data_IF_739846974742
#
_entry.id   IF_739846974742
#
_cell.length_a   1.000
_cell.length_b   1.000
_cell.length_c   1.000
_cell.angle_alpha   90.00
_cell.angle_beta   90.00
_cell.angle_gamma   90.00
#
_symmetry.space_group_name_H-M   'P 1'
#
loop_
_entity.id
_entity.type
_entity.pdbx_description
1 polymer ?
#
# COMPACT_ATOMS: atom_id res chain seq x y z
N UNK A 1 17.42 -11.52 9.69
CA UNK A 1 16.70 -10.95 10.84
C UNK A 1 15.24 -10.16 10.57
N UNK A 2 14.51 -10.48 11.48
CA UNK A 2 13.13 -10.32 11.66
C UNK A 2 13.02 -8.70 11.90
N UNK A 3 12.49 -7.78 11.01
CA UNK A 3 12.42 -6.17 11.30
C UNK A 3 11.14 -5.60 12.19
N UNK A 4 10.70 -5.70 12.93
CA UNK A 4 9.56 -4.63 13.69
C UNK A 4 9.51 -3.76 13.25
N UNK A 5 7.85 -3.25 13.84
CA UNK A 5 7.52 -1.60 13.52
C UNK A 5 8.28 -0.73 14.79
N UNK A 6 9.08 0.07 14.30
CA UNK A 6 9.79 0.66 15.26
C UNK A 6 9.31 2.08 15.85
N UNK A 7 7.88 2.52 15.38
CA UNK A 7 7.11 3.68 15.74
C UNK A 7 6.45 2.90 16.86
N UNK A 8 5.69 1.74 16.51
CA UNK A 8 5.15 0.77 17.87
C UNK A 8 5.47 0.46 18.75
N UNK A 9 6.91 0.05 19.07
CA UNK A 9 8.15 -0.53 19.91
C UNK A 9 8.34 0.65 20.64
N UNK A 10 8.70 2.13 20.19
CA UNK A 10 8.75 3.58 20.41
C UNK A 10 7.49 3.80 21.75
N UNK A 11 6.25 3.95 21.26
CA UNK A 11 5.07 3.53 21.59
C UNK A 11 4.91 3.14 23.07
N UNK A 12 4.99 2.00 22.49
CA UNK A 12 5.09 0.67 23.85
C UNK A 12 6.09 0.89 24.80
N UNK A 13 7.32 1.59 24.46
CA UNK A 13 8.48 1.55 25.25
C UNK A 13 8.25 2.76 25.94
N UNK A 14 7.57 3.47 25.55
CA UNK A 14 7.08 5.05 26.29
C UNK A 14 6.32 5.37 27.16
N UNK A 15 5.30 4.07 27.08
CA UNK A 15 4.37 4.34 27.93
C UNK A 15 3.14 5.04 27.05
N UNK A 16 2.39 4.82 25.81
CA UNK A 16 1.88 5.83 25.52
C UNK A 16 0.35 4.68 25.12
N UNK A 17 0.79 3.19 25.33
CA UNK A 17 -0.71 2.35 25.41
C UNK A 17 -1.90 3.30 26.63
N UNK A 18 -2.49 3.04 26.20
CA UNK A 18 -3.60 3.23 26.95
C UNK A 18 -3.88 2.05 27.71
N UNK A 19 -3.65 2.37 29.15
CA UNK A 19 -4.03 2.01 30.73
C UNK A 19 -5.69 1.60 30.32
N UNK A 20 -5.89 2.65 30.66
CA UNK A 20 -7.16 3.61 31.01
C UNK A 20 -7.67 4.46 29.89
N UNK A 21 -8.54 4.24 29.20
CA UNK A 21 -9.32 5.11 28.14
C UNK A 21 -9.66 6.55 28.30
N UNK A 22 -10.12 6.71 29.78
CA UNK A 22 -10.30 7.91 30.60
C UNK A 22 -9.19 8.92 30.93
N UNK A 23 -7.46 8.49 30.85
CA UNK A 23 -6.50 9.05 31.06
C UNK A 23 -5.57 9.26 29.64
N UNK A 24 -5.68 9.62 28.17
CA UNK A 24 -4.50 9.31 27.58
C UNK A 24 -3.36 9.93 27.61
N UNK A 25 -2.24 9.37 27.79
CA UNK A 25 -1.12 10.29 27.16
C UNK A 25 -0.79 10.77 26.19
N UNK A 26 -0.92 12.25 26.58
CA UNK A 26 -0.59 13.44 25.20
C UNK A 26 0.84 13.23 25.11
N UNK A 27 1.06 13.36 23.62
CA UNK A 27 2.25 13.41 22.93
C UNK A 27 2.90 14.52 22.71
N UNK A 28 4.00 14.79 23.44
CA UNK A 28 4.57 16.13 23.93
C UNK A 28 5.53 16.39 22.70
N UNK A 29 6.40 17.57 22.79
CA UNK A 29 7.31 17.88 21.68
C UNK A 29 8.42 17.23 21.76
N UNK A 30 8.84 16.99 22.17
CA UNK A 30 10.06 16.49 22.62
C UNK A 30 9.93 14.77 22.08
N UNK A 31 8.88 14.16 21.80
CA UNK A 31 9.08 12.29 21.66
C UNK A 31 8.43 12.73 20.35
N UNK A 32 8.10 14.00 19.18
CA UNK A 32 7.85 14.18 17.89
C UNK A 32 8.76 13.70 16.99
N UNK A 33 10.27 14.36 16.85
CA UNK A 33 11.30 13.87 16.17
C UNK A 33 11.59 12.35 16.59
N UNK A 34 11.89 11.89 17.61
CA UNK A 34 12.07 10.64 17.32
C UNK A 34 10.88 9.38 16.88
N UNK A 35 9.54 9.93 17.45
CA UNK A 35 8.72 9.20 16.39
C UNK A 35 8.93 9.17 15.31
N UNK A 36 8.99 10.78 14.51
CA UNK A 36 8.91 10.72 13.07
C UNK A 36 9.49 9.89 12.35
N UNK A 37 11.52 9.93 12.96
CA UNK A 37 12.21 8.87 12.34
C UNK A 37 11.42 7.53 12.69
N UNK A 38 11.09 7.03 13.76
CA UNK A 38 10.41 5.69 13.86
C UNK A 38 9.59 5.40 13.00
N UNK A 39 8.82 6.78 12.37
CA UNK A 39 7.60 5.99 11.58
C UNK A 39 8.27 6.22 9.92
N UNK A 40 9.11 6.79 9.82
CA UNK A 40 10.27 6.71 8.34
C UNK A 40 10.56 5.65 7.75
N UNK A 41 11.13 5.24 8.92
CA UNK A 41 11.77 4.08 8.96
C UNK A 41 10.97 3.03 8.53
N UNK A 42 9.78 2.56 9.34
CA UNK A 42 8.38 2.05 9.14
C UNK A 42 8.15 2.13 7.91
N UNK A 43 7.80 3.54 7.54
CA UNK A 43 7.05 3.98 5.87
C UNK A 43 8.12 3.20 4.81
N UNK A 44 9.58 3.36 5.02
CA UNK A 44 10.76 2.95 4.03
C UNK A 44 10.44 0.87 3.83
N UNK A 45 10.10 0.51 4.72
CA UNK A 45 9.64 -0.98 4.87
C UNK A 45 8.36 -1.21 4.21
N UNK A 46 7.31 -0.18 4.35
CA UNK A 46 6.44 -0.39 4.10
C UNK A 46 6.55 -0.65 2.13
N UNK A 47 6.74 0.75 1.81
CA UNK A 47 7.52 0.81 0.49
C UNK A 47 7.88 -0.49 -0.18
N UNK A 48 8.86 -0.77 0.55
CA UNK A 48 9.81 -1.74 -0.16
C UNK A 48 8.65 -3.37 -0.58
N UNK A 49 7.84 -3.12 0.79
CA UNK A 49 7.29 -4.51 0.70
C UNK A 49 6.16 -4.40 -0.27
N UNK A 50 5.92 -3.01 -0.91
CA UNK A 50 4.68 -2.52 -1.72
C UNK A 50 5.02 -2.32 -3.01
N UNK A 51 7.04 -2.31 -3.26
CA UNK A 51 7.34 -2.80 -4.40
C UNK A 51 7.51 -3.84 -4.77
N UNK A 52 8.37 -5.37 -3.64
CA UNK A 52 7.96 -6.58 -3.84
C UNK A 52 6.60 -7.15 -4.35
N UNK A 53 5.65 -6.71 -3.62
CA UNK A 53 4.36 -7.22 -4.02
C UNK A 53 3.98 -6.89 -5.64
N UNK A 54 4.49 -5.38 -5.96
CA UNK A 54 3.81 -5.56 -7.56
C UNK A 54 4.91 -6.26 -8.44
N UNK A 55 6.28 -6.08 -7.72
CA UNK A 55 6.83 -6.70 -9.08
C UNK A 55 6.50 -8.39 -8.84
N UNK A 56 6.32 -8.94 -7.85
CA UNK A 56 5.87 -10.35 -7.70
C UNK A 56 4.37 -10.75 -8.17
N UNK A 57 3.94 -9.22 -8.24
CA UNK A 57 2.49 -9.52 -8.87
C UNK A 57 2.82 -9.81 -10.49
N UNK A 58 3.20 -8.89 -11.10
CA UNK A 58 3.73 -8.80 -12.16
C UNK A 58 4.46 -10.09 -12.89
N UNK A 59 5.58 -10.49 -11.91
CA UNK A 59 5.93 -11.82 -12.53
C UNK A 59 4.69 -13.33 -12.74
N UNK A 60 3.53 -12.90 -11.60
CA UNK A 60 2.89 -13.97 -11.80
C UNK A 60 1.99 -14.07 -12.62
N UNK A 61 1.62 -12.26 -13.47
CA UNK A 61 0.85 -12.55 -14.55
C UNK A 61 1.96 -12.87 -15.70
N UNK A 62 3.04 -12.79 -15.36
CA UNK A 62 4.26 -13.81 -17.06
C UNK A 62 3.96 -14.88 -16.60
N UNK A 63 3.93 -15.51 -15.72
CA UNK A 63 3.76 -16.84 -15.60
C UNK A 63 2.21 -17.57 -15.34
N UNK A 64 1.33 -16.74 -15.80
CA UNK A 64 -0.30 -17.21 -15.94
C UNK A 64 -0.82 -17.44 -14.77
N UNK A 65 -0.46 -17.12 -13.65
CA UNK A 65 -0.48 -16.98 -12.21
C UNK A 65 -1.67 -15.84 -11.97
N UNK A 66 -3.10 -15.86 -12.33
CA UNK A 66 -3.59 -14.66 -12.34
C UNK A 66 -4.40 -14.46 -11.09
N UNK A 67 -4.93 -15.83 -10.39
CA UNK A 67 -5.37 -15.72 -9.18
C UNK A 67 -4.05 -14.91 -8.44
N UNK A 68 -2.69 -15.58 -8.22
CA UNK A 68 -1.65 -15.01 -7.10
C UNK A 68 -1.29 -13.96 -7.30
N UNK A 69 -1.46 -13.58 -8.89
CA UNK A 69 -1.21 -12.01 -9.16
C UNK A 69 -2.17 -11.06 -8.94
N UNK A 70 -3.47 -11.27 -8.74
CA UNK A 70 -4.56 -10.46 -8.24
C UNK A 70 -4.57 -10.21 -6.36
N UNK A 71 -3.97 -11.55 -6.15
CA UNK A 71 -3.65 -11.15 -4.79
C UNK A 71 -2.61 -10.15 -3.92
N UNK A 72 -1.44 -10.60 -5.06
CA UNK A 72 -0.10 -9.52 -4.39
C UNK A 72 -0.20 -8.15 -5.11
N UNK A 73 -1.12 -8.23 -6.42
CA UNK A 73 -1.09 -6.63 -6.18
C UNK A 73 -2.50 -5.44 -5.18
N UNK A 74 -2.99 -6.67 -4.98
CA UNK A 74 -4.13 -6.09 -3.68
C UNK A 74 -3.17 -5.45 -2.74
N UNK A 75 -2.38 -6.49 -2.09
CA UNK A 75 -1.34 -6.44 -1.03
C UNK A 75 -0.52 -5.52 -1.34
N UNK A 76 0.26 -4.97 -2.85
CA UNK A 76 1.23 -4.23 -2.89
C UNK A 76 0.40 -2.60 -2.72
N UNK A 77 -1.44 -2.12 -2.79
CA UNK A 77 -2.07 -0.97 -2.80
C UNK A 77 -2.35 -0.76 -0.87
N UNK A 78 -2.49 -2.31 0.08
CA UNK A 78 -2.42 -2.03 0.81
C UNK A 78 -0.90 -1.45 2.09
N UNK A 79 0.42 -2.03 1.17
CA UNK A 79 1.54 -1.15 2.05
C UNK A 79 1.75 0.07 1.54
N UNK A 80 1.43 -0.07 0.25
CA UNK A 80 1.47 1.39 -0.39
C UNK A 80 0.76 2.33 0.66
N UNK A 81 -0.33 2.24 0.62
CA UNK A 81 -1.30 2.85 1.42
C UNK A 81 -0.57 3.36 2.99
N UNK A 82 -0.24 2.17 3.58
CA UNK A 82 0.54 2.11 5.15
C UNK A 82 1.54 3.17 5.04
N UNK A 83 2.29 2.71 3.92
CA UNK A 83 3.48 3.81 3.55
C UNK A 83 3.26 5.63 3.68
N UNK A 84 2.44 5.91 2.82
CA UNK A 84 1.87 6.91 2.43
C UNK A 84 1.49 7.94 3.65
N UNK A 85 0.32 6.68 4.65
CA UNK A 85 0.26 6.90 6.08
C UNK A 85 0.94 7.36 6.84
N UNK A 86 1.72 6.82 6.83
CA UNK A 86 3.59 6.72 7.95
C UNK A 86 3.94 8.11 7.26
N UNK A 87 4.58 8.13 5.81
CA UNK A 87 5.12 9.67 5.51
C UNK A 87 4.42 10.76 5.95
N UNK A 88 3.14 10.23 6.08
CA UNK A 88 2.36 12.15 6.94
C UNK A 88 1.98 11.39 8.44
N UNK A 89 2.78 11.11 8.85
CA UNK A 89 2.82 11.35 10.23
C UNK A 89 1.18 10.58 10.91
N UNK A 90 0.91 9.53 10.07
CA UNK A 90 -0.26 8.63 10.62
C UNK A 90 0.36 7.37 11.21
N UNK A 91 0.22 7.40 12.61
CA UNK A 91 0.94 5.80 13.27
C UNK A 91 -0.43 4.67 12.99
N UNK A 92 -0.17 3.65 12.93
CA UNK A 92 -0.83 2.20 13.14
C UNK A 92 -0.56 1.39 13.93
N UNK A 93 -0.95 1.20 15.17
CA UNK A 93 -0.50 0.13 16.07
C UNK A 93 -1.71 -1.12 16.73
N UNK A 94 -0.98 -2.07 16.90
CA UNK A 94 -1.58 -2.94 17.39
C UNK A 94 -1.46 -3.31 18.76
N UNK A 95 -2.14 -3.29 19.90
CA UNK A 95 -2.18 -4.08 20.89
C UNK A 95 -3.18 -4.98 21.62
N UNK A 96 -2.68 -6.86 21.87
CA UNK A 96 -3.26 -7.21 21.90
C UNK A 96 -4.33 -7.22 20.49
N UNK A 97 -4.03 -7.36 19.44
CA UNK A 97 -5.25 -7.04 18.28
C UNK A 97 -6.26 -6.42 18.31
N UNK A 98 -5.94 -5.19 19.18
CA UNK A 98 -6.83 -4.38 18.74
C UNK A 98 -6.15 -3.09 18.57
N UNK A 99 -6.44 -2.58 17.28
CA UNK A 99 -5.98 -1.18 16.39
C UNK A 99 -6.21 0.12 17.31
N UNK A 100 -5.09 0.80 17.22
CA UNK A 100 -4.77 1.85 17.61
C UNK A 100 -4.31 3.31 16.37
N UNK A 101 -4.91 4.35 15.96
CA UNK A 101 -4.29 5.70 15.27
C UNK A 101 -3.48 6.66 16.17
N UNK A 102 -2.45 7.07 15.85
CA UNK A 102 -1.80 8.38 15.85
C UNK A 102 -1.81 9.19 15.12
N UNK A 103 -1.83 10.45 14.92
CA UNK A 103 -1.87 11.49 14.06
C UNK A 103 -0.25 12.19 14.76
N UNK A 104 0.95 11.96 14.54
CA UNK A 104 1.73 12.44 14.63
C UNK A 104 2.48 14.05 15.01
N UNK A 105 1.09 15.32 16.17
CA UNK A 105 1.28 16.14 16.44
C UNK A 105 1.22 16.76 18.00
N UNK A 106 1.94 17.55 18.06
CA UNK A 106 1.73 18.17 19.60
C UNK A 106 0.21 18.38 20.01
N UNK A 107 0.01 17.58 21.15
CA UNK A 107 -1.07 17.65 21.61
C UNK A 107 -2.09 16.01 21.65
N UNK A 108 -1.78 15.87 20.32
CA UNK A 108 -2.50 14.54 20.11
C UNK A 108 -2.34 13.38 20.59
N UNK A 109 -3.63 12.06 20.83
CA UNK A 109 -2.93 10.76 21.65
C UNK A 109 -3.28 9.88 20.86
N UNK A 110 -3.18 8.73 21.77
CA UNK A 110 -3.75 7.32 20.92
C UNK A 110 -5.38 7.08 20.61
N UNK A 111 -5.59 7.16 19.43
CA UNK A 111 -6.97 6.47 20.07
C UNK A 111 -7.13 5.49 18.93
N UNK A 112 -8.48 4.94 19.32
CA UNK A 112 -9.39 3.85 19.03
C UNK A 112 -9.79 4.17 17.14
N UNK A 113 -9.98 3.68 16.30
CA UNK A 113 -10.50 4.03 15.18
C UNK A 113 -11.70 4.94 14.95
N UNK A 114 -12.65 3.80 15.73
CA UNK A 114 -13.82 4.51 15.88
C UNK A 114 -13.93 6.47 16.31
N UNK A 115 -12.90 6.39 17.84
CA UNK A 115 -12.81 8.01 18.21
C UNK A 115 -11.66 8.88 17.19
N UNK A 116 -10.98 8.15 15.97
CA UNK A 116 -10.76 8.92 15.24
C UNK A 116 -11.16 9.12 13.84
N UNK A 117 -12.04 8.47 13.21
CA UNK A 117 -12.90 8.20 12.06
C UNK A 117 -13.96 8.51 12.76
N UNK A 118 -14.71 9.52 12.94
CA UNK A 118 -15.88 9.74 13.39
C UNK A 118 -17.40 8.59 12.32
N UNK A 119 -18.10 8.36 12.98
CA UNK A 119 -19.22 7.39 12.01
C UNK A 119 -19.01 5.95 11.48
N UNK A 120 -17.90 5.85 11.58
CA UNK A 120 -17.27 4.18 11.22
C UNK A 120 -18.06 3.01 11.99
N UNK A 121 -18.31 2.32 11.59
CA UNK A 121 -18.73 0.97 12.19
C UNK A 121 -17.37 -0.01 12.20
N UNK A 122 -17.16 -0.89 13.41
CA UNK A 122 -16.34 -1.89 13.42
C UNK A 122 -16.03 -2.72 12.43
N UNK A 123 -17.59 -3.06 11.19
CA UNK A 123 -17.19 -3.72 10.75
C UNK A 123 -16.21 -3.72 9.20
N UNK A 124 -16.09 -2.32 9.36
CA UNK A 124 -15.08 -1.37 8.01
C UNK A 124 -13.84 -1.54 8.21
N UNK A 125 -13.40 -1.50 10.30
CA UNK A 125 -11.76 -1.32 10.38
C UNK A 125 -11.41 -2.50 10.91
N UNK A 126 -12.22 -3.73 10.90
CA UNK A 126 -11.77 -5.18 11.38
C UNK A 126 -10.86 -5.81 10.71
N UNK A 127 -9.86 -5.64 10.70
CA UNK A 127 -8.73 -6.53 10.13
C UNK A 127 -7.64 -5.53 9.78
N UNK A 128 -6.17 -5.77 9.53
CA UNK A 128 -5.38 -4.67 9.04
C UNK A 128 -5.18 -4.03 8.05
N UNK A 129 -5.83 -4.46 7.08
CA UNK A 129 -5.91 -4.21 5.79
C UNK A 129 -6.93 -3.00 5.24
N UNK A 130 -8.20 -3.33 6.14
CA UNK A 130 -9.50 -2.61 6.13
C UNK A 130 -9.30 -1.45 6.91
N UNK A 131 -8.78 -1.37 8.00
CA UNK A 131 -8.08 -0.27 9.01
C UNK A 131 -7.57 0.82 7.97
N UNK A 132 -6.06 0.40 7.31
CA UNK A 132 -5.42 0.36 6.52
C UNK A 132 -6.05 1.54 5.19
N UNK A 133 -6.82 0.97 4.83
CA UNK A 133 -7.28 1.40 3.42
C UNK A 133 -8.35 2.40 3.66
N UNK A 134 -9.24 2.34 4.49
CA UNK A 134 -9.93 3.39 5.15
C UNK A 134 -9.70 4.58 6.04
N UNK A 135 -8.57 4.05 6.64
CA UNK A 135 -7.77 5.59 6.96
C UNK A 135 -7.48 6.01 6.21
N UNK A 136 -6.98 5.72 4.83
CA UNK A 136 -6.16 6.39 3.74
C UNK A 136 -7.27 7.23 2.81
N UNK A 137 -8.49 6.09 2.76
CA UNK A 137 -9.51 6.71 2.03
C UNK A 137 -9.89 8.08 2.51
N UNK A 138 -10.16 8.01 4.06
CA UNK A 138 -10.68 9.36 4.48
C UNK A 138 -9.28 10.36 4.59
N UNK A 139 -8.23 10.07 5.10
CA UNK A 139 -7.41 11.36 5.42
C UNK A 139 -6.90 11.80 3.74
N UNK A 140 -7.25 10.94 2.43
CA UNK A 140 -6.51 11.29 1.45
C UNK A 140 -7.82 11.57 0.12
N UNK A 141 -8.95 11.93 0.58
CA UNK A 141 -9.60 11.63 -0.08
C UNK A 141 -10.23 12.72 -1.67
N UNK A 142 -9.03 13.80 -1.63
CA UNK A 142 -8.82 14.29 -2.84
C UNK A 142 -7.58 13.72 -3.65
N UNK A 143 -6.56 12.57 -3.07
CA UNK A 143 -6.10 11.52 -4.06
C UNK A 143 -6.87 11.34 -5.22
N UNK A 144 -5.95 12.03 -5.98
CA UNK A 144 -6.15 11.74 -7.57
C UNK A 144 -6.33 9.81 -7.87
N UNK A 145 -5.83 8.96 -7.51
CA UNK A 145 -6.46 7.61 -7.41
C UNK A 145 -7.76 7.18 -6.65
N UNK A 146 -8.45 8.21 -5.91
CA UNK A 146 -9.73 8.16 -5.36
C UNK A 146 -10.87 8.84 -6.32
N UNK A 147 -10.37 9.96 -6.93
CA UNK A 147 -11.40 10.63 -7.67
C UNK A 147 -12.08 10.29 -8.31
N UNK A 148 -12.27 8.80 -8.73
CA UNK A 148 -13.17 8.21 -9.74
C UNK A 148 -13.69 6.76 -9.28
N UNK A 149 -14.61 6.20 -10.13
CA UNK A 149 -14.56 4.82 -9.34
C UNK A 149 -14.47 3.95 -10.26
N UNK A 150 -14.06 2.09 -10.14
CA UNK A 150 -14.18 1.38 -10.62
C UNK A 150 -15.78 0.52 -10.67
N UNK A 151 -16.42 0.58 -11.89
CA UNK A 151 -17.93 -0.29 -11.70
C UNK A 151 -18.95 0.69 -10.42
N UNK A 152 -18.88 1.63 -10.65
CA UNK A 152 -19.42 2.07 -9.82
C UNK A 152 -18.92 2.10 -8.35
N UNK A 153 -17.55 1.35 -7.89
CA UNK A 153 -17.61 1.14 -6.78
C UNK A 153 -16.32 2.36 -6.32
N UNK A 154 -15.82 2.67 -5.13
CA UNK A 154 -14.47 2.83 -4.88
C UNK A 154 -13.39 1.93 -5.15
N UNK A 155 -12.12 2.81 -5.86
CA UNK A 155 -11.20 1.23 -6.17
C UNK A 155 -10.30 0.54 -5.03
N UNK A 156 -10.26 1.03 -3.96
CA UNK A 156 -9.74 0.20 -2.85
C UNK A 156 -11.17 -0.98 -2.36
N UNK A 157 -11.84 -0.53 -2.77
CA UNK A 157 -12.89 -1.51 -2.54
C UNK A 157 -13.31 -2.44 -3.48
N UNK A 158 -13.26 -2.01 -5.24
CA UNK A 158 -13.03 -3.16 -6.61
C UNK A 158 -12.21 -4.08 -6.35
N UNK A 159 -10.84 -3.18 -5.81
CA UNK A 159 -9.43 -4.19 -5.81
C UNK A 159 -9.79 -5.38 -4.81
N UNK A 160 -10.34 -4.96 -3.51
CA UNK A 160 -10.47 -6.16 -2.31
C UNK A 160 -11.51 -7.14 -2.56
N UNK A 161 -12.32 -6.62 -3.57
CA UNK A 161 -13.70 -7.48 -3.93
C UNK A 161 -12.85 -8.51 -5.20
N UNK A 162 -12.20 -8.17 -6.02
CA UNK A 162 -11.22 -9.03 -6.69
C UNK A 162 -10.21 -10.24 -6.30
N UNK A 163 -9.79 -9.68 -4.71
CA UNK A 163 -8.76 -10.32 -4.23
C UNK A 163 -9.82 -11.28 -3.70
N UNK A 164 -10.99 -11.02 -3.21
CA UNK A 164 -11.71 -11.79 -2.24
C UNK A 164 -12.45 -12.96 -3.37
N UNK A 165 -12.62 -12.38 -4.19
CA UNK A 165 -12.98 -13.31 -5.82
C UNK A 165 -12.43 -14.57 -5.99
N UNK A 166 -10.67 -14.60 -6.16
CA UNK A 166 -9.27 -14.96 -6.08
C UNK A 166 -9.41 -15.77 -5.36
N UNK A 167 -9.13 -15.66 -4.34
CA UNK A 167 -8.31 -15.85 -3.33
C UNK A 167 -9.81 -16.85 -2.13
N UNK A 168 -11.12 -16.40 -2.20
CA UNK A 168 -11.57 -17.22 -1.21
C UNK A 168 -13.03 -17.35 -1.60
N UNK A 169 -13.66 -16.80 -2.83
CA UNK A 169 -14.76 -16.90 -3.11
C UNK A 169 -14.95 -18.16 -4.50
N UNK A 170 -13.60 -18.31 -5.11
CA UNK A 170 -13.24 -19.57 -6.06
C UNK A 170 -13.06 -20.45 -5.31
N UNK A 171 -13.76 -21.78 -5.27
CA UNK A 171 -13.00 -22.95 -4.60
C UNK A 171 -11.81 -23.51 -5.46
N UNK A 172 -11.25 -22.91 -6.75
CA UNK A 172 -10.26 -23.48 -7.00
C UNK A 172 -9.61 -21.99 -7.56
N UNK A 173 -8.41 -21.49 -7.95
CA UNK A 173 -8.10 -20.40 -8.45
C UNK A 173 -8.47 -20.34 -10.10
N UNK A 174 -8.03 -19.91 -11.13
CA UNK A 174 -8.68 -19.95 -12.28
C UNK A 174 -7.63 -20.11 -12.92
N UNK A 175 -6.35 -20.16 -12.37
CA UNK A 175 -4.87 -20.50 -13.11
C UNK A 175 -5.08 -21.60 -13.96
N UNK A 176 -4.34 -21.90 -15.00
CA UNK A 176 -3.74 -20.92 -16.10
C UNK A 176 -4.68 -20.39 -16.71
N UNK A 177 -6.47 -20.51 -17.01
CA UNK A 177 -7.42 -19.29 -17.27
C UNK A 177 -7.30 -18.16 -17.26
N UNK A 178 -7.53 -17.16 -17.96
CA UNK A 178 -7.15 -15.82 -18.00
C UNK A 178 -8.43 -15.67 -18.07
N UNK A 179 -8.65 -14.85 -16.27
CA UNK A 179 -10.17 -14.24 -16.31
C UNK A 179 -9.87 -12.95 -16.10
N UNK A 180 -11.51 -12.08 -16.76
CA UNK A 180 -11.68 -11.53 -17.09
C UNK A 180 -11.32 -10.07 -17.31
N UNK A 181 -10.84 -9.86 -15.61
CA UNK A 181 -10.49 -8.87 -14.94
C UNK A 181 -8.80 -8.87 -15.67
N UNK A 182 -8.18 -9.83 -16.71
CA UNK A 182 -7.12 -9.24 -17.04
C UNK A 182 -6.92 -9.92 -18.44
N UNK A 183 -7.87 -10.26 -19.03
CA UNK A 183 -8.43 -10.69 -20.34
C UNK A 183 -7.92 -9.55 -21.86
N UNK A 184 -8.36 -8.16 -21.42
CA UNK A 184 -7.17 -7.24 -22.16
C UNK A 184 -5.75 -6.88 -22.29
N UNK A 185 -5.08 -7.08 -20.81
CA UNK A 185 -3.79 -6.84 -20.67
C UNK A 185 -3.40 -8.23 -21.40
N UNK A 186 -3.99 -9.75 -21.25
CA UNK A 186 -3.14 -10.67 -21.89
C UNK A 186 -3.22 -10.88 -23.18
N UNK A 187 -3.98 -9.66 -24.18
CA UNK A 187 -3.86 -9.40 -25.50
C UNK A 187 -2.66 -9.40 -26.25
N UNK A 188 -2.36 -8.32 -25.32
CA UNK A 188 -0.62 -7.30 -25.76
C UNK A 188 0.88 -8.21 -24.65
N UNK A 189 1.91 -7.89 -24.60
CA UNK A 189 2.73 -8.22 -24.27
C UNK A 189 2.94 -7.21 -22.46
N UNK A 190 2.76 -7.38 -21.48
CA UNK A 190 2.75 -7.15 -20.25
C UNK A 190 3.52 -5.73 -20.63
N UNK A 191 4.63 -6.02 -20.64
CA UNK A 191 5.86 -5.22 -21.34
C UNK A 191 4.66 -3.67 -21.94
N UNK A 192 4.18 -3.98 -22.96
CA UNK A 192 4.27 -2.83 -23.95
C UNK A 192 2.88 -2.23 -22.47
N UNK A 193 1.77 -2.55 -21.93
CA UNK A 193 0.77 -2.21 -21.25
C UNK A 193 1.53 -1.43 -19.84
N UNK A 194 3.05 -2.16 -19.65
CA UNK A 194 3.32 -1.09 -18.17
C UNK A 194 4.23 -0.09 -18.82
N UNK A 195 4.46 0.34 -20.05
CA UNK A 195 5.04 1.36 -20.54
C UNK A 195 3.81 2.38 -20.96
N UNK A 196 2.30 1.84 -21.56
CA UNK A 196 1.44 2.64 -21.26
C UNK A 196 1.16 3.38 -20.17
N UNK A 197 0.92 2.20 -18.91
CA UNK A 197 0.73 3.08 -17.51
C UNK A 197 1.87 4.18 -16.99
N UNK A 198 3.00 3.99 -17.32
CA UNK A 198 3.75 4.70 -17.28
C UNK A 198 4.63 6.17 -17.41
N UNK A 199 3.32 6.68 -18.84
CA UNK A 199 2.92 7.60 -19.86
C UNK A 199 1.46 7.98 -19.63
N UNK A 200 0.92 7.90 -18.93
CA UNK A 200 -0.58 7.68 -18.31
C UNK A 200 -0.57 9.23 -17.15
N UNK A 201 -0.24 10.04 -17.99
CA UNK A 201 -0.05 11.43 -17.13
C UNK A 201 -1.29 12.23 -16.53
N UNK A 202 -2.54 11.60 -17.08
CA UNK A 202 -4.10 11.66 -16.77
C UNK A 202 -4.71 10.42 -16.48
N UNK A 203 -4.72 10.18 -15.14
CA UNK A 203 -4.98 8.35 -15.18
C UNK A 203 -5.97 7.84 -15.30
N UNK A 204 -6.20 7.03 -16.42
CA UNK A 204 -7.62 6.75 -17.36
C UNK A 204 -7.50 5.41 -16.41
N UNK A 205 -6.58 4.17 -16.88
CA UNK A 205 -6.44 2.60 -17.10
C UNK A 205 -6.20 2.89 -15.54
N UNK A 206 -6.31 2.96 -14.17
CA UNK A 206 -6.34 2.70 -12.96
C UNK A 206 -8.00 2.81 -12.91
N UNK A 207 -8.72 3.56 -13.47
CA UNK A 207 -10.09 3.64 -13.38
C UNK A 207 -10.98 2.47 -14.19
N UNK A 208 -10.09 1.73 -15.24
CA UNK A 208 -10.63 1.00 -16.54
C UNK A 208 -10.78 -0.77 -16.02
N UNK A 209 -12.10 -0.98 -16.25
CA UNK A 209 -12.44 -2.20 -15.90
C UNK A 209 -11.40 -3.26 -16.24
N UNK A 210 -10.91 -3.40 -17.56
CA UNK A 210 -10.15 -4.22 -17.97
C UNK A 210 -8.82 -3.70 -17.68
N UNK A 211 -8.16 -2.72 -16.82
CA UNK A 211 -6.79 -2.66 -16.44
C UNK A 211 -6.35 -2.46 -15.10
N UNK A 212 -7.92 -2.14 -14.53
CA UNK A 212 -7.56 -1.71 -13.35
C UNK A 212 -6.56 -2.34 -12.31
N UNK A 213 -6.69 -3.63 -12.31
CA UNK A 213 -6.35 -4.74 -11.81
C UNK A 213 -4.59 -4.88 -11.74
N UNK A 214 -3.76 -4.05 -12.57
CA UNK A 214 -2.77 -4.06 -12.69
C UNK A 214 -2.53 -2.33 -12.87
N UNK A 215 -2.89 -1.87 -13.89
CA UNK A 215 -2.96 -0.03 -13.68
C UNK A 215 -2.62 0.55 -12.09
N UNK A 216 -4.10 0.34 -11.63
CA UNK A 216 -3.85 0.81 -10.32
C UNK A 216 -2.99 1.08 -9.33
N UNK A 217 -2.34 -0.35 -9.46
CA UNK A 217 -1.11 -0.40 -8.02
C UNK A 217 -0.05 -0.44 -8.69
N UNK A 218 0.17 -0.26 -9.88
CA UNK A 218 1.49 0.49 -10.38
C UNK A 218 1.45 1.69 -10.69
N UNK A 219 0.05 2.55 -10.64
CA UNK A 219 0.40 4.09 -10.66
C UNK A 219 0.08 4.69 -9.26
N UNK A 220 -0.54 3.79 -8.19
CA UNK A 220 0.15 3.77 -6.98
C UNK A 220 1.42 3.92 -6.13
N UNK A 221 1.98 3.03 -6.71
CA UNK A 221 3.61 2.39 -6.82
C UNK A 221 4.68 3.96 -6.84
N UNK A 222 3.82 4.53 -8.36
CA UNK A 222 5.11 5.60 -8.56
C UNK A 222 4.62 6.71 -7.80
N UNK A 223 3.11 6.89 -7.71
CA UNK A 223 2.68 8.24 -6.40
C UNK A 223 3.12 8.27 -5.37
N UNK A 224 3.76 7.01 -4.88
CA UNK A 224 4.17 6.70 -3.41
C UNK A 224 5.74 7.17 -3.45
N UNK A 225 6.70 6.27 -4.52
CA UNK A 225 7.72 6.62 -4.81
C UNK A 225 8.16 8.22 -5.12
N UNK A 226 6.70 8.83 -5.84
CA UNK A 226 7.29 10.36 -6.32
C UNK A 226 7.23 11.35 -4.69
N UNK A 227 6.27 10.89 -3.96
CA UNK A 227 6.21 11.49 -2.60
C UNK A 227 7.42 11.05 -1.91
N UNK A 228 7.96 9.74 -1.78
CA UNK A 228 9.43 9.73 -0.68
C UNK A 228 10.45 10.73 -1.21
N UNK A 229 10.37 10.88 -2.53
CA UNK A 229 11.51 11.77 -3.55
C UNK A 229 11.26 13.26 -3.10
N UNK A 230 10.28 13.56 -3.32
CA UNK A 230 9.24 14.87 -2.83
C UNK A 230 9.93 15.10 -1.56
N UNK A 231 9.85 14.12 -0.58
CA UNK A 231 10.21 14.71 1.19
C UNK A 231 11.66 14.08 1.51
N UNK A 232 12.02 13.85 0.35
CA UNK A 232 13.94 13.66 0.41
C UNK A 232 14.01 12.33 2.08
N UNK A 233 12.82 11.35 1.70
CA UNK A 233 12.54 10.10 2.81
C UNK A 233 13.39 9.01 1.68
N UNK A 234 14.59 8.44 2.54
CA UNK A 234 15.49 7.40 1.89
C UNK A 234 14.45 6.25 2.44
N UNK A 235 14.94 5.28 1.07
CA UNK A 235 14.76 3.45 1.58
C UNK A 235 15.56 2.71 1.45
N UNK A 236 16.42 2.20 2.29
CA UNK A 236 17.80 1.48 1.87
C UNK A 236 17.45 0.51 1.66
N UNK A 237 16.35 -0.32 1.89
CA UNK A 237 15.79 -1.40 1.75
C UNK A 237 16.28 -1.86 0.11
N UNK A 238 15.38 -0.67 -0.46
CA UNK A 238 15.63 -1.12 -1.94
C UNK A 238 17.09 -0.79 -2.76
N UNK A 239 17.81 -0.26 -1.86
CA UNK A 239 19.82 0.33 -2.36
C UNK A 239 19.85 -1.18 -2.35
N UNK A 240 19.52 -1.56 -1.36
CA UNK A 240 20.16 -3.30 -0.93
C UNK A 240 20.04 -4.41 -1.70
N UNK A 241 18.83 -4.26 -2.09
CA UNK A 241 18.57 -5.44 -2.63
C UNK A 241 18.25 -4.74 -4.33
N UNK A 242 18.75 -3.62 -4.50
CA UNK A 242 18.21 -3.06 -5.77
C UNK A 242 18.36 -4.11 -7.40
N UNK A 243 19.37 -5.39 -7.39
CA UNK A 243 19.61 -6.47 -8.02
C UNK A 243 18.11 -7.24 -7.98
N UNK A 244 17.80 -7.79 -7.08
CA UNK A 244 16.42 -8.16 -6.51
C UNK A 244 15.12 -7.44 -7.35
N UNK A 245 15.49 -7.00 -6.37
CA UNK A 245 14.28 -5.81 -7.48
C UNK A 245 14.43 -5.40 -9.05
N UNK A 246 15.44 -5.62 -9.79
CA UNK A 246 15.31 -5.38 -11.12
C UNK A 246 15.07 -7.06 -11.52
N UNK A 247 15.28 -7.97 -10.82
CA UNK A 247 14.51 -9.17 -11.62
C UNK A 247 13.40 -9.32 -11.11
N UNK A 248 12.77 -9.03 -10.36
CA UNK A 248 11.73 -9.00 -10.43
C UNK A 248 10.36 -8.19 -11.52
N UNK A 249 11.32 -6.98 -11.94
CA UNK A 249 10.69 -6.42 -12.92
C UNK A 249 11.50 -6.08 -13.96
N UNK A 250 11.38 -7.51 -14.69
CA UNK A 250 11.73 -7.85 -15.96
C UNK A 250 11.09 -9.15 -16.29
N UNK A 251 11.32 -9.23 -17.80
CA UNK A 251 10.77 -10.06 -18.80
C UNK A 251 12.24 -11.15 -19.32
N UNK A 252 11.65 -11.96 -20.47
CA UNK A 252 12.43 -12.04 -21.71
C UNK A 252 13.09 -11.60 -22.13
N UNK A 253 12.97 -10.40 -22.22
CA UNK A 253 13.32 -9.40 -23.14
C UNK A 253 14.56 -8.15 -22.21
N UNK A 254 14.60 -8.46 -21.00
CA UNK A 254 15.27 -7.84 -20.09
C UNK A 254 14.39 -7.25 -19.39
N UNK A 255 15.24 -5.71 -18.51
CA UNK A 255 14.33 -4.87 -17.23
C UNK A 255 13.39 -4.42 -17.73
N UNK A 256 12.09 -4.12 -17.34
CA UNK A 256 11.01 -2.76 -17.35
C UNK A 256 12.07 -1.72 -16.76
N UNK A 257 12.53 -0.81 -17.62
CA UNK A 257 13.64 0.00 -17.51
C UNK A 257 12.90 1.14 -17.00
N UNK A 258 11.59 1.88 -17.46
CA UNK A 258 10.58 2.81 -16.79
C UNK A 258 10.67 2.46 -15.20
N UNK A 259 9.63 1.47 -14.94
CA UNK A 259 9.92 0.68 -13.64
C UNK A 259 11.60 1.21 -13.03
N UNK A 260 12.32 0.83 -13.56
CA UNK A 260 13.37 0.30 -12.24
C UNK A 260 13.90 1.72 -12.19
N UNK A 261 14.32 2.37 -13.11
CA UNK A 261 14.74 3.75 -13.31
C UNK A 261 14.11 4.47 -11.78
N UNK A 262 12.72 4.44 -11.36
CA UNK A 262 12.07 5.25 -10.83
C UNK A 262 12.24 4.46 -9.16
N UNK A 263 13.05 3.37 -9.04
CA UNK A 263 13.69 3.20 -7.81
C UNK A 263 14.52 3.45 -7.46
N UNK A 264 16.14 3.66 -8.55
CA UNK A 264 17.09 4.21 -8.25
C UNK A 264 17.10 5.72 -7.38
N UNK A 265 15.65 6.29 -7.64
CA UNK A 265 16.34 7.55 -7.07
C UNK A 265 15.67 7.69 -5.40
N UNK A 266 15.35 6.64 -4.88
CA UNK A 266 15.39 6.58 -3.21
C UNK A 266 16.23 5.84 -2.62
#
# INVERSE_FOLDING_TARGET
MLVFHEAASFLKNSGFLPHDENNPKVLSSNYVPSLTEALHKDAAGYLYNGVLSVGTGIKSLLQNNYGWATVKLYYSVFYLARAKLAINDFCILYEDSKPFVLLLRFNETLKKPSAYIKGISAKQYVGTHKLVLTLFQREFSGDLLLSNNIDGKSPLVWLMEQRELMNYKAAVMPDPEIPWQYAEIATKQIRQWLNIYLDDEIPIYPFDHDHACLAYPVQFLLKVIDEFNDREIPCSYLQENSNFIKKLFSDKSGVFNGLANKFNSL
#
